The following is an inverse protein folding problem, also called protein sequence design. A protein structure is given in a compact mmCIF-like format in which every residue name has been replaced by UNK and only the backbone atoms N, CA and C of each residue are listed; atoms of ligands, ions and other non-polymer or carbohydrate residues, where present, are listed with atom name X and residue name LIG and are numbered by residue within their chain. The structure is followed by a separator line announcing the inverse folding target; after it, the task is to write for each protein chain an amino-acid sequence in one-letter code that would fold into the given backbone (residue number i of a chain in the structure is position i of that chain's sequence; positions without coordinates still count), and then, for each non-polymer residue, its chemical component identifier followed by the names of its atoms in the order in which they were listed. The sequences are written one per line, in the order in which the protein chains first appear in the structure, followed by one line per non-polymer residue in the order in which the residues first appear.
data_IF_378521575907
#
_entry.id   IF_378521575907
#
_cell.length_a   1.000
_cell.length_b   1.000
_cell.length_c   1.000
_cell.angle_alpha   90.00
_cell.angle_beta   90.00
_cell.angle_gamma   90.00
#
_symmetry.space_group_name_H-M   'P 1'
#
loop_
_entity.id
_entity.type
_entity.pdbx_description
1 polymer ?
#
# COMPACT_ATOMS: atom_id res chain seq x y z
N UNK A 1 -56.93 -54.48 22.72
CA UNK A 1 -57.24 -55.92 22.49
C UNK A 1 -58.63 -55.58 21.40
N UNK A 2 -58.58 -56.81 20.52
CA UNK A 2 -57.78 -57.69 19.95
C UNK A 2 -57.17 -57.70 18.85
N UNK A 3 -56.12 -58.05 17.82
CA UNK A 3 -55.38 -58.83 17.48
C UNK A 3 -56.49 -59.99 16.01
N UNK A 4 -55.43 -60.30 15.30
CA UNK A 4 -55.56 -61.28 14.63
C UNK A 4 -56.06 -60.45 13.11
N UNK A 5 -56.22 -61.12 11.60
CA UNK A 5 -55.24 -62.13 11.02
C UNK A 5 -55.69 -61.79 9.87
N UNK A 6 -54.33 -61.37 8.36
CA UNK A 6 -54.11 -62.76 7.49
C UNK A 6 -54.60 -63.06 6.29
N UNK A 7 -54.36 -62.57 5.29
CA UNK A 7 -54.91 -63.36 4.12
C UNK A 7 -53.92 -63.25 3.32
N UNK A 8 -52.75 -63.58 2.25
CA UNK A 8 -53.56 -64.83 1.74
C UNK A 8 -53.42 -64.91 0.54
N UNK A 9 -52.00 -64.83 0.00
CA UNK A 9 -51.47 -65.62 -1.74
C UNK A 9 -52.12 -65.17 -3.41
N UNK A 10 -51.12 -64.45 -3.71
CA UNK A 10 -51.82 -64.65 -5.53
C UNK A 10 -49.89 -65.18 -6.01
N UNK A 11 -49.86 -66.05 -6.58
CA UNK A 11 -49.23 -66.65 -7.35
C UNK A 11 -49.77 -65.93 -8.93
N UNK A 12 -48.71 -65.18 -9.49
CA UNK A 12 -48.95 -65.49 -11.26
C UNK A 12 -47.53 -64.97 -11.63
N UNK A 13 -47.21 -65.89 -12.38
CA UNK A 13 -46.42 -66.13 -13.87
C UNK A 13 -45.13 -64.98 -14.20
N UNK A 14 -44.10 -65.92 -14.44
CA UNK A 14 -43.22 -65.39 -15.22
C UNK A 14 -43.37 -65.85 -16.55
N UNK A 15 -43.20 -64.67 -17.59
CA UNK A 15 -42.24 -65.28 -18.85
C UNK A 15 -41.54 -64.44 -19.46
N UNK A 16 -40.54 -64.47 -19.46
CA UNK A 16 -39.38 -64.39 -20.81
C UNK A 16 -38.81 -63.16 -21.11
N UNK A 17 -37.13 -63.14 -20.58
CA UNK A 17 -36.60 -62.40 -21.48
C UNK A 17 -36.05 -61.24 -22.18
N UNK A 18 -34.85 -60.46 -22.77
CA UNK A 18 -33.55 -60.62 -21.98
C UNK A 18 -33.26 -59.15 -22.08
N UNK A 19 -32.24 -59.01 -21.36
CA UNK A 19 -30.88 -58.30 -21.42
C UNK A 19 -30.84 -56.59 -22.55
N UNK A 20 -31.28 -55.86 -22.06
CA UNK A 20 -30.38 -54.39 -22.16
C UNK A 20 -30.46 -53.40 -20.96
N UNK A 21 -29.64 -52.84 -20.40
CA UNK A 21 -28.47 -51.74 -19.94
C UNK A 21 -27.95 -52.38 -18.37
N UNK A 22 -26.53 -52.44 -18.72
CA UNK A 22 -25.87 -52.09 -17.68
C UNK A 22 -24.47 -50.98 -18.18
N UNK A 23 -25.19 -49.57 -18.90
CA UNK A 23 -24.53 -49.00 -19.34
C UNK A 23 -24.81 -47.55 -19.04
N UNK A 24 -25.94 -47.21 -18.13
CA UNK A 24 -25.90 -45.74 -17.86
C UNK A 24 -25.48 -45.31 -16.50
N UNK A 25 -25.39 -46.54 -15.36
CA UNK A 25 -24.76 -46.06 -14.26
C UNK A 25 -23.14 -45.83 -14.11
N UNK A 26 -22.26 -46.32 -15.17
CA UNK A 26 -21.08 -45.95 -15.26
C UNK A 26 -20.67 -44.85 -15.63
N UNK A 27 -21.45 -44.37 -17.05
CA UNK A 27 -21.44 -43.05 -17.41
C UNK A 27 -21.82 -41.54 -16.02
N UNK A 28 -22.52 -42.20 -15.61
CA UNK A 28 -23.31 -41.12 -14.80
C UNK A 28 -21.92 -40.64 -13.52
N UNK A 29 -21.24 -41.90 -13.17
CA UNK A 29 -19.73 -41.66 -12.43
C UNK A 29 -19.09 -41.06 -13.08
N UNK A 30 -18.70 -41.51 -14.27
CA UNK A 30 -17.79 -40.86 -15.09
C UNK A 30 -17.90 -39.08 -15.33
N UNK A 31 -19.02 -38.87 -15.24
CA UNK A 31 -19.60 -37.44 -15.69
C UNK A 31 -19.59 -36.66 -14.25
N UNK A 32 -20.12 -37.31 -13.33
CA UNK A 32 -20.06 -36.61 -12.14
C UNK A 32 -18.51 -35.86 -11.45
N UNK A 33 -17.90 -37.22 -11.50
CA UNK A 33 -16.16 -37.03 -11.30
C UNK A 33 -15.50 -36.33 -12.10
N UNK A 34 -15.74 -36.04 -13.83
CA UNK A 34 -15.50 -34.95 -14.56
C UNK A 34 -15.39 -33.81 -14.11
N UNK A 35 -16.71 -33.43 -13.75
CA UNK A 35 -17.34 -32.25 -13.21
C UNK A 35 -16.98 -31.96 -11.43
N UNK A 36 -16.55 -32.80 -10.57
CA UNK A 36 -15.98 -32.43 -9.84
C UNK A 36 -14.63 -32.28 -9.59
N UNK A 37 -14.05 -32.46 -10.50
CA UNK A 37 -12.61 -32.05 -11.12
C UNK A 37 -12.17 -31.12 -11.78
N UNK A 38 -13.20 -30.62 -12.52
CA UNK A 38 -13.46 -29.17 -13.02
C UNK A 38 -13.47 -28.42 -12.41
N UNK A 39 -14.55 -28.48 -11.16
CA UNK A 39 -14.94 -27.56 -9.79
C UNK A 39 -14.13 -27.79 -9.59
N UNK A 40 -13.19 -28.07 -8.91
CA UNK A 40 -12.04 -28.54 -7.92
C UNK A 40 -10.66 -27.17 -8.85
N UNK A 41 -10.68 -27.61 -10.06
CA UNK A 41 -9.56 -27.35 -10.92
C UNK A 41 -10.24 -25.66 -11.12
N UNK A 42 -10.82 -24.79 -11.27
CA UNK A 42 -11.57 -23.61 -11.10
C UNK A 42 -11.44 -23.00 -9.95
N UNK A 43 -11.59 -23.68 -8.84
CA UNK A 43 -11.57 -23.22 -7.63
C UNK A 43 -10.03 -23.31 -7.01
N UNK A 44 -9.74 -23.80 -7.70
CA UNK A 44 -7.73 -23.78 -7.05
C UNK A 44 -7.23 -23.16 -8.28
N UNK A 45 -7.35 -22.67 -9.86
CA UNK A 45 -7.19 -21.72 -10.52
C UNK A 45 -7.77 -20.35 -9.79
N UNK A 46 -8.94 -19.93 -9.78
CA UNK A 46 -9.59 -19.03 -9.25
C UNK A 46 -9.02 -18.13 -8.09
N UNK A 47 -8.79 -19.06 -7.02
CA UNK A 47 -7.91 -18.44 -5.83
C UNK A 47 -6.61 -18.19 -6.28
N UNK A 48 -5.71 -19.03 -6.89
CA UNK A 48 -4.36 -18.12 -7.17
C UNK A 48 -4.14 -17.25 -7.90
N UNK A 49 -5.40 -17.02 -9.01
CA UNK A 49 -5.47 -15.93 -9.59
C UNK A 49 -5.55 -14.51 -8.82
N UNK A 50 -6.88 -14.60 -8.16
CA UNK A 50 -7.23 -13.91 -7.50
C UNK A 50 -6.09 -13.25 -6.33
N UNK A 51 -5.33 -14.34 -5.64
CA UNK A 51 -4.24 -13.77 -4.64
C UNK A 51 -3.38 -13.17 -5.42
N UNK A 52 -2.97 -13.75 -6.98
CA UNK A 52 -1.74 -12.62 -7.80
C UNK A 52 -2.33 -11.49 -8.37
N UNK A 53 -3.52 -11.16 -8.47
CA UNK A 53 -4.28 -9.74 -8.98
C UNK A 53 -4.33 -9.06 -7.88
N UNK A 54 -4.61 -9.56 -6.41
CA UNK A 54 -4.87 -8.50 -5.40
C UNK A 54 -3.63 -8.54 -4.30
N UNK A 55 -2.77 -9.04 -4.57
CA UNK A 55 -1.66 -9.12 -4.02
C UNK A 55 -0.84 -7.51 -4.54
N UNK A 56 -1.03 -6.74 -3.58
CA UNK A 56 0.36 -5.44 -3.71
C UNK A 56 1.34 -6.12 -3.47
N UNK A 57 2.66 -5.81 -4.68
CA UNK A 57 3.83 -6.42 -4.29
C UNK A 57 4.17 -5.67 -2.86
N UNK A 58 5.07 -6.86 -2.23
CA UNK A 58 5.63 -6.59 -0.78
C UNK A 58 6.79 -4.92 -0.90
N UNK A 59 6.24 -4.42 -0.21
CA UNK A 59 6.35 -2.76 0.36
C UNK A 59 8.17 -3.19 -0.12
N UNK A 60 8.91 -2.56 -0.89
CA UNK A 60 10.27 -2.79 -1.03
C UNK A 60 10.68 -1.65 -0.07
N UNK A 61 11.79 -2.21 1.02
CA UNK A 61 12.38 -1.34 1.44
C UNK A 61 13.45 -0.85 1.16
N UNK A 62 13.62 0.43 0.92
CA UNK A 62 15.32 1.05 0.51
C UNK A 62 16.14 1.13 1.43
N UNK A 63 17.59 0.74 1.93
CA UNK A 63 17.93 1.07 3.18
C UNK A 63 19.01 1.99 2.77
N UNK A 64 18.95 3.00 1.69
CA UNK A 64 20.07 4.07 1.45
C UNK A 64 19.21 5.11 1.33
N UNK A 65 19.93 6.09 2.13
CA UNK A 65 18.64 7.45 2.21
C UNK A 65 19.40 7.84 0.92
N UNK A 66 18.15 9.16 0.24
CA UNK A 66 18.49 9.90 -0.71
C UNK A 66 18.50 11.07 -0.57
N UNK A 67 18.57 11.79 -1.90
CA UNK A 67 18.56 13.70 -1.06
C UNK A 67 16.73 13.59 -2.33
N UNK A 68 15.94 14.49 -1.26
CA UNK A 68 14.85 14.67 -1.82
C UNK A 68 14.55 15.83 -2.99
N UNK A 69 15.62 16.31 -3.71
CA UNK A 69 15.57 17.54 -4.71
C UNK A 69 14.47 16.90 -6.30
N UNK A 70 15.05 15.17 -6.26
CA UNK A 70 14.61 14.84 -7.25
C UNK A 70 13.08 14.27 -6.87
N UNK A 71 12.69 14.03 -5.88
CA UNK A 71 11.58 12.93 -5.20
C UNK A 71 10.92 13.52 -4.63
N UNK A 72 9.95 14.14 -5.32
CA UNK A 72 8.96 14.58 -4.93
C UNK A 72 7.85 13.99 -3.80
N UNK A 73 7.89 13.79 -2.97
CA UNK A 73 6.80 13.07 -2.06
C UNK A 73 5.37 13.35 -1.85
N UNK A 74 4.33 12.58 -1.25
CA UNK A 74 3.28 12.94 -1.41
C UNK A 74 2.36 12.15 -0.44
N UNK A 75 3.03 11.10 -0.15
CA UNK A 75 2.55 10.26 0.87
C UNK A 75 2.07 10.75 2.49
N UNK A 76 1.85 10.11 2.86
CA UNK A 76 1.33 10.10 4.23
C UNK A 76 2.90 9.54 4.90
N UNK A 77 3.80 10.39 5.46
CA UNK A 77 5.38 10.67 5.96
C UNK A 77 5.15 11.84 7.06
N UNK A 78 6.51 11.04 7.89
CA UNK A 78 7.20 11.97 8.77
C UNK A 78 8.05 12.87 8.24
N UNK A 79 7.86 14.50 8.98
CA UNK A 79 8.98 15.22 8.59
C UNK A 79 9.95 15.28 10.10
N UNK A 80 11.21 15.04 9.94
CA UNK A 80 12.18 15.26 10.84
C UNK A 80 13.12 16.54 10.60
N UNK A 81 13.28 17.80 11.40
CA UNK A 81 13.97 18.64 11.19
C UNK A 81 15.26 18.80 12.22
N UNK A 82 16.72 18.73 11.72
CA UNK A 82 17.62 18.85 12.13
C UNK A 82 18.39 20.33 12.52
N UNK A 83 19.32 20.89 13.39
CA UNK A 83 19.78 22.40 13.08
C UNK A 83 21.19 22.14 12.13
N UNK A 84 21.47 20.90 11.72
CA UNK A 84 22.86 20.97 10.78
C UNK A 84 22.86 19.93 10.02
N UNK A 85 23.66 19.97 8.63
CA UNK A 85 23.73 18.95 7.96
C UNK A 85 24.53 17.42 8.19
N UNK A 86 25.45 17.81 9.19
CA UNK A 86 25.81 16.97 10.11
C UNK A 86 24.88 15.79 10.69
N UNK A 87 24.21 16.30 11.72
CA UNK A 87 23.16 15.82 12.25
C UNK A 87 21.60 15.45 11.41
N UNK A 88 21.41 15.73 9.83
CA UNK A 88 20.71 14.87 9.12
C UNK A 88 21.13 14.27 8.58
N UNK A 89 22.89 14.20 8.65
CA UNK A 89 23.69 12.62 7.65
C UNK A 89 23.23 11.30 9.14
N UNK A 90 23.55 11.41 10.06
CA UNK A 90 23.41 10.75 11.49
C UNK A 90 21.86 10.39 11.50
N UNK A 91 21.29 10.87 11.22
CA UNK A 91 19.57 10.98 11.55
C UNK A 91 19.22 9.99 10.03
N UNK A 92 19.71 10.30 8.94
CA UNK A 92 18.73 10.21 7.71
C UNK A 92 19.64 8.24 7.82
N UNK A 93 20.76 7.92 8.21
CA UNK A 93 21.58 6.66 8.85
C UNK A 93 20.80 6.03 9.51
N UNK A 94 20.22 6.38 10.62
CA UNK A 94 19.88 5.75 12.12
C UNK A 94 18.59 5.38 11.19
N UNK A 95 17.53 6.37 10.77
CA UNK A 95 16.28 5.92 10.33
C UNK A 95 15.84 4.98 8.77
N UNK A 96 17.26 5.05 8.47
CA UNK A 96 17.32 4.06 6.90
C UNK A 96 17.39 2.88 7.40
N UNK A 97 17.68 2.50 9.12
CA UNK A 97 18.03 1.30 9.49
C UNK A 97 16.39 1.07 10.34
N UNK A 98 15.54 1.95 11.03
CA UNK A 98 14.57 1.31 11.59
C UNK A 98 13.32 0.85 10.80
N UNK A 99 13.10 -0.26 11.30
CA UNK A 99 12.02 -1.62 10.42
C UNK A 99 10.77 -0.78 9.97
N UNK A 100 10.46 0.56 10.84
CA UNK A 100 8.78 1.30 10.56
C UNK A 100 9.26 2.30 9.28
N UNK A 101 10.44 2.53 8.67
CA UNK A 101 10.66 3.22 7.33
C UNK A 101 11.03 2.38 6.21
N UNK A 102 9.84 2.56 5.69
CA UNK A 102 10.33 1.90 4.02
C UNK A 102 11.45 2.75 3.13
N UNK A 103 11.26 4.06 3.27
CA UNK A 103 12.41 4.86 2.75
C UNK A 103 12.74 6.04 3.31
N UNK A 104 13.68 6.74 3.34
CA UNK A 104 14.41 7.72 3.27
C UNK A 104 14.92 8.93 2.68
N UNK A 105 14.35 10.07 2.53
CA UNK A 105 14.93 11.26 1.91
C UNK A 105 15.34 12.41 2.69
N UNK A 106 16.00 12.84 2.55
CA UNK A 106 16.97 14.06 2.86
C UNK A 106 17.28 15.37 2.06
N UNK A 107 17.20 16.55 3.35
CA UNK A 107 17.85 17.44 2.66
C UNK A 107 18.50 18.72 3.22
N UNK A 108 19.47 19.00 2.71
CA UNK A 108 20.74 20.19 3.42
C UNK A 108 20.09 21.35 3.37
N UNK A 109 20.65 21.94 4.59
CA UNK A 109 19.98 23.28 5.10
C UNK A 109 20.64 24.51 3.99
N UNK A 110 21.22 24.48 2.62
CA UNK A 110 21.24 24.81 1.13
C UNK A 110 20.14 24.27 0.60
N UNK A 111 19.70 23.23 0.27
CA UNK A 111 18.97 22.80 -0.68
C UNK A 111 17.34 23.36 0.00
N UNK A 112 17.44 22.84 1.23
CA UNK A 112 15.93 23.47 1.70
C UNK A 112 16.29 25.70 1.55
N UNK A 113 16.94 26.17 1.22
CA UNK A 113 17.36 27.86 1.11
C UNK A 113 16.68 27.84 -0.18
N UNK A 114 17.35 26.65 -0.92
CA UNK A 114 17.09 26.47 -2.28
C UNK A 114 15.72 27.08 -2.46
N UNK A 115 15.03 25.96 -2.25
CA UNK A 115 13.44 25.65 -2.01
C UNK A 115 12.84 26.48 -1.78
N UNK A 116 12.96 27.17 -0.41
CA UNK A 116 12.71 28.32 -0.02
C UNK A 116 12.91 29.78 -1.09
N UNK A 117 13.89 29.54 -1.50
CA UNK A 117 13.94 30.85 -2.07
C UNK A 117 13.13 30.71 -3.63
N UNK A 118 12.60 29.19 -3.94
CA UNK A 118 11.92 29.36 -5.17
C UNK A 118 10.62 29.48 -4.96
N UNK A 119 9.90 29.46 -3.50
CA UNK A 119 8.22 29.27 -3.20
C UNK A 119 8.43 30.97 -2.81
N UNK A 120 9.65 31.39 -2.60
CA UNK A 120 9.27 33.01 -2.00
C UNK A 120 9.71 33.71 -2.78
N UNK A 121 9.81 33.73 -4.58
CA UNK A 121 10.40 34.36 -5.23
C UNK A 121 9.99 35.32 -5.41
N UNK A 122 9.01 35.97 -5.33
CA UNK A 122 7.84 36.93 -5.60
C UNK A 122 7.93 37.58 -3.98
N UNK A 123 8.12 37.20 -2.97
CA UNK A 123 8.73 37.76 -1.21
C UNK A 123 9.78 38.32 -1.47
N UNK A 124 10.08 39.52 -2.16
CA UNK A 124 11.22 39.87 -1.97
C UNK A 124 11.70 39.93 -0.37
N UNK A 125 10.69 40.81 0.13
CA UNK A 125 10.86 41.32 1.87
C UNK A 125 11.50 40.29 2.50
N UNK A 126 10.93 38.86 2.17
CA UNK A 126 11.21 37.06 2.72
C UNK A 126 12.78 37.12 2.51
N UNK A 127 12.76 37.20 1.64
CA UNK A 127 14.23 36.78 0.91
C UNK A 127 15.22 37.68 1.76
N UNK A 128 14.57 39.22 1.98
CA UNK A 128 16.06 39.93 2.76
C UNK A 128 16.06 39.68 3.79
N UNK A 129 16.35 38.76 4.63
CA UNK A 129 16.24 38.12 5.94
C UNK A 129 17.08 36.95 5.84
N UNK A 130 16.27 35.81 4.77
CA UNK A 130 17.13 34.58 4.78
C UNK A 130 18.05 34.29 4.73
N UNK A 131 18.80 33.34 5.65
CA UNK A 131 19.81 32.84 5.68
C UNK A 131 19.88 31.69 5.13
N UNK A 132 20.73 30.64 4.63
CA UNK A 132 20.89 29.12 4.31
C UNK A 132 20.44 28.77 5.93
N UNK A 133 21.64 29.09 6.49
CA UNK A 133 22.11 28.44 8.03
C UNK A 133 20.55 28.80 9.08
N UNK A 134 19.87 29.41 8.62
CA UNK A 134 18.54 29.67 9.40
C UNK A 134 17.36 29.09 9.03
N UNK A 135 17.96 27.72 8.18
CA UNK A 135 16.59 27.06 7.57
C UNK A 135 17.51 25.33 8.15
N UNK A 136 16.51 24.59 9.11
CA UNK A 136 16.48 23.90 9.24
C UNK A 136 17.23 22.53 8.45
N UNK A 137 17.97 21.63 8.34
CA UNK A 137 18.06 20.34 7.51
C UNK A 137 16.98 19.61 8.12
N UNK A 138 16.43 18.95 6.93
CA UNK A 138 15.15 17.50 7.14
C UNK A 138 15.66 16.79 6.82
N UNK A 139 14.78 15.45 7.48
CA UNK A 139 14.71 13.98 6.82
C UNK A 139 13.49 13.55 6.94
N UNK A 140 12.94 13.08 5.68
CA UNK A 140 11.24 12.50 5.36
C UNK A 140 11.60 11.18 5.41
N UNK A 141 10.37 10.65 6.09
CA UNK A 141 10.64 9.45 6.37
C UNK A 141 9.07 8.73 5.93
N UNK A 142 9.37 8.01 4.61
CA UNK A 142 7.93 7.36 4.34
C UNK A 142 8.15 5.98 5.08
N UNK A 143 6.73 5.72 5.87
CA UNK A 143 6.81 4.41 6.53
C UNK A 143 6.28 3.55 5.77
N UNK A 144 6.27 2.08 6.71
CA UNK A 144 5.88 0.93 6.29
C UNK A 144 4.20 0.87 6.43
N UNK A 145 3.29 0.08 5.30
CA UNK A 145 2.32 0.28 5.74
C UNK A 145 1.89 0.06 7.36
N UNK A 146 0.64 0.47 7.53
CA UNK A 146 -0.06 0.59 8.97
C UNK A 146 0.83 0.85 10.08
N UNK A 147 2.08 1.67 9.82
CA UNK A 147 2.40 2.55 10.63
C UNK A 147 1.82 3.96 11.35
N UNK A 148 1.86 3.77 12.59
CA UNK A 148 0.83 4.95 12.95
C UNK A 148 1.88 6.10 13.25
N UNK A 149 2.00 7.33 12.31
CA UNK A 149 2.93 8.05 11.94
C UNK A 149 3.11 9.03 13.30
N UNK A 150 1.69 9.61 14.16
CA UNK A 150 1.47 10.28 14.90
C UNK A 150 2.06 9.35 16.42
N UNK A 151 1.86 8.22 16.75
CA UNK A 151 2.98 7.24 17.47
C UNK A 151 4.09 7.62 17.49
N UNK A 152 4.81 7.09 16.01
CA UNK A 152 5.87 6.78 15.63
C UNK A 152 6.69 8.38 16.22
N UNK A 153 6.09 9.55 15.42
CA UNK A 153 6.40 10.87 15.77
C UNK A 153 7.03 11.34 17.32
N UNK A 154 6.37 10.69 18.18
CA UNK A 154 6.08 10.93 19.24
C UNK A 154 7.41 10.07 20.27
N UNK A 155 7.60 8.90 19.94
CA UNK A 155 9.12 8.24 20.04
C UNK A 155 9.83 8.81 19.32
N UNK A 156 10.23 9.09 18.61
CA UNK A 156 11.45 10.05 17.89
C UNK A 156 11.43 11.23 18.60
N UNK A 157 10.59 11.77 19.14
CA UNK A 157 10.98 13.57 19.58
C UNK A 157 11.32 12.68 21.47
N UNK A 158 11.16 11.46 21.66
CA UNK A 158 11.46 10.84 22.84
C UNK A 158 13.12 10.30 23.04
N UNK A 159 13.51 9.76 21.80
CA UNK A 159 14.47 8.86 21.33
C UNK A 159 15.59 9.90 20.82
N UNK A 160 15.64 10.96 20.19
CA UNK A 160 16.02 11.85 19.11
C UNK A 160 16.01 13.18 19.98
N UNK A 161 16.44 13.47 20.32
CA UNK A 161 16.44 14.91 21.96
C UNK A 161 16.89 16.19 20.82
N UNK A 162 17.59 15.62 19.83
CA UNK A 162 18.33 16.77 18.70
C UNK A 162 17.26 17.08 17.98
N UNK A 163 16.57 16.23 17.22
CA UNK A 163 15.02 16.99 16.47
C UNK A 163 15.10 18.27 17.00
N UNK A 164 15.03 19.10 16.22
CA UNK A 164 13.98 20.12 15.92
C UNK A 164 12.74 20.42 16.19
N UNK A 165 12.31 19.39 15.79
CA UNK A 165 10.82 19.69 14.58
C UNK A 165 10.58 18.28 14.36
N UNK A 166 9.45 17.44 14.57
CA UNK A 166 8.87 16.33 14.43
C UNK A 166 7.50 16.38 14.09
N UNK A 167 6.84 16.30 12.63
CA UNK A 167 6.12 16.68 12.24
C UNK A 167 5.20 15.58 11.43
N UNK A 168 4.13 14.80 11.94
CA UNK A 168 3.51 13.67 10.94
C UNK A 168 2.93 14.91 9.80
N UNK A 169 3.12 14.34 8.66
CA UNK A 169 2.42 14.95 7.10
C UNK A 169 0.89 13.43 6.87
N UNK A 170 -0.36 13.83 6.82
CA UNK A 170 -1.30 13.21 6.61
C UNK A 170 -1.87 13.55 5.63
N UNK A 171 -1.81 13.61 4.42
CA UNK A 171 -2.36 13.85 3.20
C UNK A 171 -4.15 14.87 3.65
N UNK A 172 -4.79 13.11 3.58
CA UNK A 172 -6.26 13.18 4.05
C UNK A 172 -6.51 14.12 5.33
N UNK A 173 -5.85 14.36 6.55
CA UNK A 173 -5.86 14.72 7.28
C UNK A 173 -6.14 16.91 6.71
N UNK A 174 -5.03 16.94 6.15
CA UNK A 174 -4.40 18.69 5.80
C UNK A 174 -5.90 18.60 4.48
N UNK A 175 -6.66 17.67 4.07
CA UNK A 175 -7.75 18.03 3.38
C UNK A 175 -8.65 17.84 3.38
N UNK A 176 -9.09 17.57 4.97
CA UNK A 176 -10.19 17.63 5.65
C UNK A 176 -9.80 19.13 6.69
N UNK A 177 -8.95 19.03 7.15
CA UNK A 177 -8.91 20.44 7.73
C UNK A 177 -8.76 21.59 6.82
N UNK A 178 -8.63 21.81 5.43
CA UNK A 178 -8.45 22.61 4.36
C UNK A 178 -10.50 22.72 4.13
N UNK A 179 -10.84 21.74 3.84
CA UNK A 179 -12.54 21.98 3.66
C UNK A 179 -13.28 22.35 4.71
N UNK A 180 -12.96 21.74 5.81
CA UNK A 180 -13.33 22.25 7.09
C UNK A 180 -13.38 24.11 7.44
N UNK A 181 -12.19 24.53 6.67
CA UNK A 181 -11.89 26.22 6.75
C UNK A 181 -12.81 26.80 5.34
N UNK A 182 -13.88 25.81 4.71
CA UNK A 182 -14.17 26.28 3.22
C UNK A 182 -13.46 26.31 2.14
N UNK A 183 -12.43 26.08 2.37
CA UNK A 183 -11.06 25.45 1.07
C UNK A 183 -11.52 24.41 -0.10
N UNK A 184 -11.61 25.03 -1.28
CA UNK A 184 -11.95 23.66 -1.62
C UNK A 184 -9.56 23.05 -1.98
N UNK A 185 -10.02 22.06 -1.57
CA UNK A 185 -8.38 21.25 -1.53
C UNK A 185 -8.27 19.55 -1.97
N UNK A 186 -8.09 19.51 -3.52
CA UNK A 186 -8.22 18.45 -4.02
C UNK A 186 -6.38 18.13 -4.30
N UNK A 187 -6.27 17.30 -3.67
CA UNK A 187 -4.86 16.70 -3.56
C UNK A 187 -5.12 15.75 -5.25
N UNK A 188 -3.76 15.63 -6.20
CA UNK A 188 -3.74 14.61 -7.20
C UNK A 188 -3.65 13.24 -6.08
N UNK A 189 -4.70 11.92 -6.49
CA UNK A 189 -4.09 10.81 -5.99
C UNK A 189 -2.45 10.19 -6.27
N UNK A 190 -1.96 9.94 -5.00
CA UNK A 190 -0.39 10.04 -5.16
C UNK A 190 -0.03 8.11 -4.76
N UNK A 191 0.59 7.80 -5.86
CA UNK A 191 1.03 6.36 -5.97
C UNK A 191 1.41 6.04 -4.60
N UNK A 192 1.43 4.47 -4.76
CA UNK A 192 1.55 3.45 -3.64
C UNK A 192 2.97 3.48 -3.06
N UNK A 193 4.18 4.62 -4.29
CA UNK A 193 5.46 4.55 -3.69
C UNK A 193 5.29 5.89 -3.03
N UNK A 194 4.36 6.40 -2.75
CA UNK A 194 4.42 7.60 -2.17
C UNK A 194 5.42 8.94 -2.04
N UNK A 195 5.59 8.80 -3.60
CA UNK A 195 6.09 10.11 -4.41
C UNK A 195 5.57 9.69 -6.28
N UNK A 196 5.47 11.72 -6.60
CA UNK A 196 4.88 11.62 -7.80
C UNK A 196 6.59 11.19 -8.62
N UNK A 197 6.10 10.77 -9.98
CA UNK A 197 7.50 10.49 -10.73
C UNK A 197 7.60 12.25 -11.28
N UNK A 198 9.11 12.17 -11.05
CA UNK A 198 9.96 13.22 -11.31
C UNK A 198 10.18 13.28 -12.87
N UNK A 199 9.76 15.04 -12.63
CA UNK A 199 9.92 15.16 -13.92
C UNK A 199 11.04 15.20 -15.03
N UNK A 200 12.35 14.63 -14.49
CA UNK A 200 13.10 14.34 -14.88
C UNK A 200 13.11 12.72 -15.91
N UNK A 201 12.21 12.09 -15.84
CA UNK A 201 11.72 10.77 -16.27
C UNK A 201 10.48 10.83 -17.10
N UNK A 202 10.02 12.36 -17.23
CA UNK A 202 9.07 12.60 -18.59
C UNK A 202 9.09 12.76 -20.28
N UNK A 203 10.38 11.99 -20.29
CA UNK A 203 10.85 11.76 -21.65
C UNK A 203 10.31 10.92 -22.42
N UNK A 204 8.67 10.35 -22.43
CA UNK A 204 7.94 9.87 -23.14
C UNK A 204 8.04 10.32 -24.28
N UNK A 205 8.99 10.19 -25.31
CA UNK A 205 9.22 10.83 -26.79
C UNK A 205 8.02 10.57 -27.21
N UNK A 206 7.38 11.19 -28.53
CA UNK A 206 5.77 10.50 -28.74
C UNK A 206 6.33 9.81 -30.21
N UNK A 207 5.81 8.80 -30.13
CA UNK A 207 5.99 7.86 -31.41
C UNK A 207 5.57 8.42 -32.57
N UNK A 208 6.33 8.98 -33.46
CA UNK A 208 5.71 9.38 -34.52
C UNK A 208 4.38 8.62 -35.56
#
# INVERSE_FOLDING_TARGET
MDSESASESAEDQVPSTPEERPRLRRRGREVVLALTVLVVAVAVAGTSFWRFVFTEPPEERSPEPVPLADHPVCGAQLRLSVKTDEEMVQVARIMSQDPRSRRVFYASQKENYAWFQRIFAEHKDLLAFARPEALPASVWLLPMRDVDLKAWGDDLRRQLPQLVHVQPVIPEELVREARARGQRAVLPPCPSSGEWPSAAGSSASPTK
#
